data_IF_151032667535
#
_entry.id   IF_151032667535
#
_cell.length_a   1.000
_cell.length_b   1.000
_cell.length_c   1.000
_cell.angle_alpha   90.00
_cell.angle_beta   90.00
_cell.angle_gamma   90.00
#
_symmetry.space_group_name_H-M   'P 1'
#
loop_
_entity.id
_entity.type
_entity.pdbx_description
1 polymer ?
#
# COMPACT_ATOMS: atom_id res chain seq x y z
N UNK A 1 -31.54 -8.74 -27.56
CA UNK A 1 -30.52 -7.45 -27.43
C UNK A 1 -29.60 -8.46 -26.41
N UNK A 2 -27.96 -8.57 -26.80
CA UNK A 2 -27.04 -9.20 -25.79
C UNK A 2 -26.53 -8.01 -25.23
N UNK A 3 -26.73 -8.03 -23.95
CA UNK A 3 -25.83 -6.68 -23.58
C UNK A 3 -24.45 -7.58 -23.31
N UNK A 4 -23.62 -7.31 -23.94
CA UNK A 4 -22.04 -7.18 -23.62
C UNK A 4 -21.73 -6.45 -22.35
N UNK A 5 -21.57 -7.14 -21.87
CA UNK A 5 -20.01 -6.49 -20.32
C UNK A 5 -19.21 -6.09 -20.98
N UNK A 6 -19.05 -4.64 -20.86
CA UNK A 6 -17.65 -4.25 -20.62
C UNK A 6 -16.73 -4.71 -20.24
N UNK A 7 -15.23 -5.04 -21.12
CA UNK A 7 -14.46 -5.83 -20.66
C UNK A 7 -13.56 -4.94 -19.74
N UNK A 8 -13.20 -5.87 -18.63
CA UNK A 8 -12.43 -5.61 -17.60
C UNK A 8 -11.78 -4.15 -17.32
N UNK A 9 -10.89 -4.29 -18.98
CA UNK A 9 -9.42 -3.00 -18.91
C UNK A 9 -10.98 -1.88 -19.60
N UNK A 10 -12.07 -2.01 -20.44
CA UNK A 10 -12.54 -0.19 -20.68
C UNK A 10 -12.85 0.28 -19.16
N UNK A 11 -13.79 -0.62 -18.66
CA UNK A 11 -14.22 0.15 -16.72
C UNK A 11 -12.86 0.45 -16.23
N UNK A 12 -11.67 -0.15 -16.21
CA UNK A 12 -10.93 0.61 -15.41
C UNK A 12 -10.35 1.62 -16.12
N UNK A 13 -9.85 1.76 -17.65
CA UNK A 13 -9.99 2.77 -18.15
C UNK A 13 -10.61 4.09 -17.89
N UNK A 14 -12.06 4.12 -17.70
CA UNK A 14 -12.70 5.25 -17.53
C UNK A 14 -12.62 5.22 -16.26
N UNK A 15 -12.60 4.61 -15.19
CA UNK A 15 -12.53 5.22 -13.82
C UNK A 15 -10.91 5.66 -13.86
N UNK A 16 -9.61 5.99 -14.56
CA UNK A 16 -8.69 6.25 -14.51
C UNK A 16 -9.09 7.59 -14.65
N UNK A 17 -9.87 7.97 -16.10
CA UNK A 17 -9.90 9.50 -16.71
C UNK A 17 -10.81 9.71 -15.45
N UNK A 18 -12.07 9.28 -14.67
CA UNK A 18 -12.72 9.88 -14.09
C UNK A 18 -11.52 9.94 -12.77
N UNK A 19 -11.00 9.67 -12.33
CA UNK A 19 -9.94 10.43 -11.41
C UNK A 19 -9.03 11.26 -11.87
N UNK A 20 -8.57 11.28 -13.21
CA UNK A 20 -7.98 12.59 -13.27
C UNK A 20 -8.24 13.76 -13.72
N UNK A 21 -9.96 13.64 -14.24
CA UNK A 21 -10.85 14.80 -14.08
C UNK A 21 -10.88 15.25 -13.17
N UNK A 22 -11.13 14.03 -11.61
CA UNK A 22 -11.69 14.89 -10.15
C UNK A 22 -10.17 15.84 -10.00
N UNK A 23 -9.04 14.79 -10.27
CA UNK A 23 -8.04 15.49 -10.14
C UNK A 23 -7.92 17.02 -10.40
N UNK A 24 -7.74 17.13 -12.04
CA UNK A 24 -7.43 18.45 -12.64
C UNK A 24 -8.56 19.31 -12.01
N UNK A 25 -10.01 19.30 -11.27
CA UNK A 25 -10.75 20.18 -10.39
C UNK A 25 -10.25 20.39 -8.89
N UNK A 26 -9.34 19.76 -8.46
CA UNK A 26 -8.58 19.39 -7.09
C UNK A 26 -7.47 20.08 -7.06
N UNK A 27 -7.08 19.49 -8.51
CA UNK A 27 -5.23 20.39 -8.51
C UNK A 27 -4.77 20.88 -8.02
N UNK A 28 -5.23 22.80 -7.86
CA UNK A 28 -4.83 23.87 -7.30
C UNK A 28 -4.73 23.71 -6.00
N UNK A 29 -5.71 23.38 -5.32
CA UNK A 29 -5.98 23.06 -3.99
C UNK A 29 -5.32 22.10 -2.79
N UNK A 30 -4.45 21.09 -3.80
CA UNK A 30 -3.87 20.08 -3.23
C UNK A 30 -2.46 20.74 -2.72
N UNK A 31 -2.05 20.15 -1.31
CA UNK A 31 -1.44 20.54 -0.61
C UNK A 31 -0.18 19.51 -0.89
N UNK A 32 0.28 19.59 -1.44
CA UNK A 32 1.41 18.54 -1.74
C UNK A 32 2.56 18.04 -0.68
N UNK A 33 2.96 19.48 -0.42
CA UNK A 33 4.39 19.24 0.53
C UNK A 33 3.53 18.48 1.73
N UNK A 34 2.03 18.90 2.45
CA UNK A 34 1.79 18.39 3.60
C UNK A 34 1.25 16.68 3.41
N UNK A 35 1.22 16.18 2.42
CA UNK A 35 0.84 14.71 2.03
C UNK A 35 2.38 14.31 1.30
N UNK A 36 3.44 15.10 1.71
CA UNK A 36 5.39 14.35 1.56
C UNK A 36 5.41 14.10 0.30
N UNK A 37 4.84 14.92 -1.13
CA UNK A 37 4.50 14.79 -2.37
C UNK A 37 5.16 15.63 -3.13
N UNK A 38 6.06 15.39 -3.95
CA UNK A 38 6.95 16.25 -4.21
C UNK A 38 7.07 16.81 -5.95
N UNK A 39 6.97 17.58 -6.43
CA UNK A 39 6.36 18.30 -7.54
C UNK A 39 7.46 18.01 -8.38
N UNK A 40 7.58 17.66 -9.82
CA UNK A 40 8.81 17.98 -10.67
C UNK A 40 7.75 18.27 -11.83
N UNK A 41 7.87 19.61 -11.96
CA UNK A 41 6.91 20.32 -12.82
C UNK A 41 5.86 20.56 -12.49
N UNK A 42 4.44 20.11 -12.89
CA UNK A 42 3.03 20.00 -13.07
C UNK A 42 2.76 18.65 -12.84
N UNK A 43 3.89 17.79 -12.49
CA UNK A 43 3.78 16.25 -11.63
C UNK A 43 4.05 15.96 -10.63
N UNK A 44 3.17 15.77 -9.67
CA UNK A 44 3.02 14.89 -8.41
C UNK A 44 4.22 13.46 -8.73
N UNK A 45 4.75 13.62 -7.68
CA UNK A 45 6.04 12.64 -7.56
C UNK A 45 5.75 11.71 -6.22
N UNK A 46 5.18 10.43 -6.13
CA UNK A 46 4.51 9.78 -4.84
C UNK A 46 5.23 8.60 -4.66
N UNK A 47 6.20 8.39 -3.90
CA UNK A 47 6.83 6.99 -3.75
C UNK A 47 5.42 6.38 -3.23
N UNK A 48 5.40 4.67 -3.84
CA UNK A 48 4.45 3.70 -3.46
C UNK A 48 5.61 2.41 -3.32
N UNK A 49 5.47 2.60 -1.71
CA UNK A 49 6.61 1.43 -1.34
C UNK A 49 8.05 1.77 -1.67
N UNK A 50 8.14 3.01 -1.30
CA UNK A 50 9.24 3.50 -2.10
C UNK A 50 9.85 3.56 -3.49
N UNK A 51 9.04 3.21 -4.50
CA UNK A 51 9.42 3.45 -5.70
C UNK A 51 8.37 4.82 -5.99
N UNK A 52 8.94 5.83 -6.85
CA UNK A 52 8.48 6.92 -7.11
C UNK A 52 7.24 6.45 -8.48
N UNK A 53 6.20 7.08 -8.34
CA UNK A 53 5.08 6.83 -9.48
C UNK A 53 5.14 8.63 -10.11
N UNK A 54 4.49 8.95 -11.03
CA UNK A 54 4.63 10.30 -11.60
C UNK A 54 3.06 10.06 -11.87
N UNK A 55 2.32 11.69 -11.33
CA UNK A 55 0.88 11.45 -11.46
C UNK A 55 1.10 13.12 -12.23
N UNK A 56 0.45 13.09 -13.39
CA UNK A 56 0.25 14.27 -14.16
C UNK A 56 -1.16 14.67 -14.42
N UNK A 57 -1.93 15.74 -15.11
CA UNK A 57 -2.65 15.89 -15.47
C UNK A 57 -3.22 15.88 -17.03
N UNK A 58 -1.90 15.76 -17.76
CA UNK A 58 -1.80 15.44 -19.30
C UNK A 58 -1.08 13.71 -19.60
N UNK A 59 -0.44 13.64 -18.38
CA UNK A 59 0.14 11.74 -19.38
C UNK A 59 -0.48 10.59 -18.28
N UNK A 60 -1.36 11.46 -17.14
CA UNK A 60 -1.89 10.20 -16.37
C UNK A 60 -0.82 10.01 -15.10
N UNK A 61 -1.27 8.70 -15.27
CA UNK A 61 -0.23 7.71 -14.62
C UNK A 61 1.07 7.37 -14.74
N UNK A 62 2.00 6.93 -13.76
CA UNK A 62 3.37 6.71 -14.65
C UNK A 62 3.85 5.87 -13.74
N UNK A 63 4.25 4.40 -13.77
CA UNK A 63 5.18 4.09 -12.17
C UNK A 63 6.80 4.65 -12.78
N UNK A 64 8.07 4.22 -12.07
CA UNK A 64 9.31 4.14 -12.27
C UNK A 64 9.71 4.07 -13.35
N UNK A 65 9.03 3.42 -14.37
CA UNK A 65 9.50 2.86 -15.95
C UNK A 65 8.85 3.71 -16.44
N UNK A 66 8.16 4.16 -16.52
CA UNK A 66 7.20 5.51 -17.42
C UNK A 66 6.08 4.03 -17.63
N UNK A 67 5.71 3.57 -17.00
CA UNK A 67 4.93 2.44 -18.07
C UNK A 67 3.54 3.10 -16.95
N UNK A 68 1.97 2.45 -17.19
CA UNK A 68 0.68 2.71 -16.58
C UNK A 68 1.01 1.46 -15.12
N UNK A 69 0.49 2.16 -14.16
CA UNK A 69 0.76 1.20 -13.13
C UNK A 69 -1.02 0.08 -12.73
N UNK A 70 -0.35 -0.80 -11.82
CA UNK A 70 -2.00 -1.38 -12.09
C UNK A 70 -2.89 -0.58 -11.70
N UNK A 71 -4.62 -1.19 -12.07
CA UNK A 71 -5.40 -0.46 -11.79
C UNK A 71 -5.38 0.13 -10.27
N UNK A 72 -5.06 -0.73 -9.31
CA UNK A 72 -5.57 -0.52 -7.61
C UNK A 72 -4.10 0.64 -7.16
N UNK A 73 -3.02 0.78 -7.80
CA UNK A 73 -1.97 1.68 -7.64
C UNK A 73 -2.75 3.09 -8.14
N UNK A 74 -3.17 3.58 -9.27
CA UNK A 74 -3.38 4.55 -9.87
C UNK A 74 -4.81 4.77 -9.03
N UNK A 75 -5.54 4.02 -8.43
CA UNK A 75 -6.81 4.16 -7.34
C UNK A 75 -6.33 4.50 -5.73
N UNK A 76 -5.22 4.21 -5.35
CA UNK A 76 -4.84 4.44 -4.38
C UNK A 76 -3.84 5.83 -4.65
N UNK A 77 -3.32 6.17 -5.50
CA UNK A 77 -2.46 7.26 -5.92
C UNK A 77 -3.27 8.61 -5.98
N UNK A 78 -4.39 8.52 -6.64
CA UNK A 78 -5.76 9.23 -7.04
C UNK A 78 -6.32 9.95 -5.97
N UNK A 79 -6.96 8.81 -4.90
CA UNK A 79 -7.89 8.95 -3.56
C UNK A 79 -6.48 9.89 -2.93
N UNK A 80 -5.37 9.01 -2.61
CA UNK A 80 -4.17 10.30 -1.39
C UNK A 80 -4.16 11.38 -1.62
N UNK A 81 -4.13 12.20 -3.07
CA UNK A 81 -4.15 13.04 -3.68
C UNK A 81 -5.26 13.99 -3.08
N UNK A 82 -6.50 13.30 -4.01
CA UNK A 82 -8.17 13.75 -4.08
C UNK A 82 -8.51 13.97 -2.19
N UNK A 83 -8.03 13.26 -1.15
CA UNK A 83 -8.46 13.28 0.35
C UNK A 83 -7.69 14.50 0.67
N UNK A 84 -6.77 15.11 0.17
CA UNK A 84 -5.78 15.89 1.09
C UNK A 84 -5.65 16.44 2.13
N UNK A 85 -5.75 15.30 2.78
CA UNK A 85 -6.15 15.58 4.52
C UNK A 85 -4.42 16.44 4.78
N UNK A 86 -4.95 17.34 5.22
CA UNK A 86 -3.95 18.30 5.67
C UNK A 86 -3.82 18.08 7.06
N UNK A 87 -2.29 18.37 7.69
CA UNK A 87 -1.84 18.28 8.50
C UNK A 87 -0.68 17.69 8.98
N UNK A 88 0.20 17.08 9.56
CA UNK A 88 0.94 16.28 10.29
C UNK A 88 0.41 15.09 10.71
N UNK A 89 0.72 13.66 10.56
CA UNK A 89 0.47 12.71 11.29
C UNK A 89 0.29 13.08 12.91
N UNK A 90 -0.94 12.37 13.49
CA UNK A 90 -1.26 12.91 14.61
C UNK A 90 -0.78 11.32 15.54
N UNK A 91 0.09 11.31 16.13
CA UNK A 91 0.26 9.85 17.12
C UNK A 91 1.18 9.08 16.26
N UNK A 92 1.44 8.36 17.55
CA UNK A 92 2.29 6.67 16.76
C UNK A 92 1.75 5.21 17.46
N UNK A 93 0.24 5.78 17.29
CA UNK A 93 -0.60 4.39 17.60
C UNK A 93 -1.24 3.74 16.56
N UNK A 94 -0.16 2.42 16.92
CA UNK A 94 -0.63 1.73 15.48
C UNK A 94 -1.68 0.61 15.69
N UNK A 95 -2.87 0.22 15.28
CA UNK A 95 -3.95 -0.58 15.56
C UNK A 95 -3.71 -1.56 14.03
N UNK A 96 -4.50 -2.06 14.14
CA UNK A 96 -4.75 -3.03 13.40
C UNK A 96 -6.14 -3.01 12.35
N UNK A 97 -6.34 -3.14 11.04
CA UNK A 97 -7.38 -2.94 10.18
C UNK A 97 -8.79 -3.38 10.95
N UNK A 98 -8.73 -4.23 11.62
CA UNK A 98 -10.23 -4.52 12.32
C UNK A 98 -10.55 -3.55 12.94
N UNK A 99 -10.18 -2.68 13.45
CA UNK A 99 -10.21 -1.39 15.03
C UNK A 99 -10.87 -0.61 14.36
N UNK A 100 -10.63 -0.46 12.35
CA UNK A 100 -11.10 1.50 12.18
C UNK A 100 -13.13 0.68 11.99
N UNK A 101 -13.52 1.75 12.66
CA UNK A 101 -15.17 1.55 12.24
C UNK A 101 -15.25 1.22 10.92
N UNK A 102 -14.99 1.59 9.74
CA UNK A 102 -15.56 1.01 8.60
C UNK A 102 -14.73 -0.12 8.15
N UNK A 103 -13.74 -0.78 8.29
CA UNK A 103 -12.60 -2.00 8.36
C UNK A 103 -13.72 -3.38 8.01
N UNK A 104 -14.96 -3.62 8.39
CA UNK A 104 -15.61 -4.95 8.54
C UNK A 104 -15.84 -5.50 7.29
N UNK A 105 -15.95 -5.01 6.23
CA UNK A 105 -16.27 -5.72 5.16
C UNK A 105 -14.42 -6.55 4.70
N UNK A 106 -13.45 -5.68 4.83
CA UNK A 106 -12.22 -5.98 4.05
C UNK A 106 -11.64 -7.34 5.39
N UNK A 107 -12.11 -7.36 6.79
CA UNK A 107 -11.39 -8.29 7.35
C UNK A 107 -10.75 -9.03 7.50
N UNK A 108 -12.12 -9.76 6.97
CA UNK A 108 -11.62 -11.61 6.50
C UNK A 108 -11.04 -11.67 5.65
N UNK A 109 -11.23 -11.23 4.37
CA UNK A 109 -10.22 -11.21 3.19
C UNK A 109 -8.83 -10.60 3.28
N UNK A 110 -8.87 -9.62 4.15
CA UNK A 110 -7.72 -9.40 4.68
C UNK A 110 -6.77 -10.15 5.13
N UNK A 111 -7.13 -10.48 6.34
CA UNK A 111 -6.42 -11.62 7.41
C UNK A 111 -6.53 -12.78 6.42
N UNK A 112 -7.05 -13.37 5.97
CA UNK A 112 -6.54 -14.43 4.94
C UNK A 112 -5.89 -14.22 3.97
N UNK A 113 -5.83 -13.22 3.12
CA UNK A 113 -4.70 -12.81 1.73
C UNK A 113 -3.46 -12.44 2.44
N UNK A 114 -3.20 -11.41 3.40
CA UNK A 114 -2.24 -10.83 3.61
C UNK A 114 -1.92 -11.81 5.04
N UNK A 115 -2.24 -11.65 6.26
CA UNK A 115 -1.74 -11.83 7.37
C UNK A 115 -1.33 -13.55 7.73
N UNK A 116 -2.45 -14.46 7.39
CA UNK A 116 -2.41 -16.02 7.11
C UNK A 116 -1.42 -16.09 6.22
N UNK A 117 -1.30 -15.69 5.39
CA UNK A 117 -0.65 -15.81 3.99
C UNK A 117 0.76 -15.44 4.13
N UNK A 118 1.18 -14.12 4.87
CA UNK A 118 2.36 -14.10 4.94
C UNK A 118 3.32 -14.79 5.89
N UNK A 119 2.39 -15.65 7.23
CA UNK A 119 2.71 -16.15 8.19
C UNK A 119 2.99 -17.48 7.78
N UNK A 120 2.38 -18.54 6.89
CA UNK A 120 2.23 -19.59 6.01
C UNK A 120 3.90 -19.43 5.06
N UNK A 121 3.58 -18.70 4.28
CA UNK A 121 4.90 -18.72 3.42
C UNK A 121 6.15 -18.42 3.93
N UNK A 122 6.32 -17.86 5.04
CA UNK A 122 7.55 -17.30 5.92
C UNK A 122 8.00 -18.16 7.36
N UNK A 123 6.78 -19.04 7.38
CA UNK A 123 7.55 -20.19 8.18
C UNK A 123 9.14 -20.72 8.47
N UNK A 124 9.60 -20.37 9.25
CA UNK A 124 11.29 -20.89 9.43
C UNK A 124 12.35 -19.54 8.41
N UNK A 125 11.24 -18.63 8.17
CA UNK A 125 12.38 -17.81 6.75
C UNK A 125 12.36 -16.30 7.50
N UNK A 126 12.61 -16.18 8.67
CA UNK A 126 12.24 -14.70 9.19
C UNK A 126 13.28 -13.60 8.64
N UNK A 127 14.64 -14.37 8.28
CA UNK A 127 15.59 -13.08 7.57
C UNK A 127 15.23 -13.20 6.02
N UNK A 128 14.27 -13.85 5.28
CA UNK A 128 14.44 -13.81 3.61
C UNK A 128 12.72 -13.20 3.95
N UNK A 129 12.01 -13.03 5.22
CA UNK A 129 10.52 -11.99 5.67
C UNK A 129 11.82 -10.60 5.41
N UNK A 130 12.69 -10.44 6.39
CA UNK A 130 13.10 -8.58 6.61
C UNK A 130 14.17 -8.62 4.99
N UNK A 131 14.64 -9.38 4.57
CA UNK A 131 15.22 -8.93 3.19
C UNK A 131 14.01 -8.75 2.33
N UNK A 132 12.82 -9.36 2.01
CA UNK A 132 11.99 -8.86 1.61
C UNK A 132 11.41 -7.96 1.84
N UNK A 133 11.07 -7.50 3.05
CA UNK A 133 10.71 -5.91 3.25
C UNK A 133 11.36 -4.97 3.22
N UNK A 134 13.01 -5.41 3.16
CA UNK A 134 14.35 -4.53 2.85
C UNK A 134 14.01 -3.47 1.42
N UNK A 135 13.54 -4.44 0.22
CA UNK A 135 13.21 -4.40 -0.98
C UNK A 135 12.51 -3.41 -0.96
N UNK A 136 11.63 -3.29 -0.71
CA UNK A 136 10.37 -2.40 -0.60
C UNK A 136 10.44 -0.65 0.91
N UNK A 137 11.93 -0.50 0.76
CA UNK A 137 12.04 0.62 1.49
C UNK A 137 11.93 0.15 3.25
N UNK A 138 11.38 -1.20 3.59
CA UNK A 138 10.97 -2.08 5.07
C UNK A 138 12.51 -1.38 5.85
N UNK A 139 12.73 -1.06 6.84
CA UNK A 139 13.64 -0.90 8.23
C UNK A 139 13.08 -1.95 9.45
N UNK A 140 14.04 -2.39 9.99
CA UNK A 140 13.56 -2.66 11.54
C UNK A 140 13.18 -1.85 12.03
N UNK A 141 11.94 -2.02 13.20
CA UNK A 141 11.23 -1.08 14.38
C UNK A 141 11.66 -1.10 15.32
N UNK A 142 11.88 -0.48 16.18
CA UNK A 142 11.58 -1.12 17.70
C UNK A 142 10.38 -0.44 18.00
N UNK A 143 9.42 -1.32 18.19
CA UNK A 143 8.14 -0.78 18.42
C UNK A 143 7.79 -1.23 20.41
N UNK A 144 8.95 -1.47 21.33
CA UNK A 144 8.52 -1.78 22.28
C UNK A 144 8.03 -3.35 22.27
N UNK A 145 7.67 -4.02 21.56
CA UNK A 145 7.14 -4.96 21.05
C UNK A 145 7.65 -6.41 21.52
N UNK A 146 7.64 -7.60 21.91
CA UNK A 146 7.83 -8.96 21.82
C UNK A 146 7.77 -9.79 20.19
N UNK A 147 8.26 -9.73 19.53
CA UNK A 147 7.85 -10.34 17.98
C UNK A 147 9.44 -10.64 17.31
N UNK A 148 9.24 -11.40 16.29
CA UNK A 148 10.74 -12.17 16.23
C UNK A 148 10.92 -11.00 15.41
N UNK A 149 10.10 -10.30 14.77
CA UNK A 149 10.59 -9.45 13.55
C UNK A 149 9.61 -8.31 13.49
N UNK A 150 10.39 -6.94 13.64
CA UNK A 150 9.61 -6.05 13.61
C UNK A 150 9.78 -4.90 12.28
N UNK A 151 9.23 -4.66 11.17
CA UNK A 151 9.25 -3.98 10.13
C UNK A 151 8.66 -2.94 9.78
N UNK A 152 9.01 -1.84 9.74
CA UNK A 152 8.04 -0.39 9.30
C UNK A 152 8.53 -0.22 7.46
N UNK A 153 6.85 0.14 6.84
CA UNK A 153 7.40 0.16 5.72
C UNK A 153 6.17 1.38 5.48
N UNK A 154 6.64 2.44 4.98
CA UNK A 154 5.99 3.28 4.22
C UNK A 154 5.59 2.58 2.63
N UNK A 155 3.97 2.76 2.75
CA UNK A 155 3.39 2.30 1.79
C UNK A 155 3.00 3.84 0.66
N UNK A 156 2.86 4.79 1.27
CA UNK A 156 2.45 6.38 0.47
C UNK A 156 3.70 6.94 1.23
N UNK A 157 3.79 7.81 1.86
CA UNK A 157 4.16 9.00 2.47
C UNK A 157 3.75 8.74 4.08
N UNK A 158 2.90 9.18 4.03
CA UNK A 158 1.58 8.99 5.18
C UNK A 158 0.92 8.31 5.54
N UNK A 159 1.23 6.99 4.77
CA UNK A 159 0.67 5.82 5.10
C UNK A 159 1.38 4.54 5.68
N UNK A 160 2.38 4.72 6.94
CA UNK A 160 3.27 3.46 7.30
C UNK A 160 2.22 2.24 7.32
N UNK A 161 3.39 1.22 7.20
CA UNK A 161 2.80 0.25 7.77
C UNK A 161 3.88 -0.39 8.92
N UNK A 162 3.14 -1.09 10.10
CA UNK A 162 4.25 -1.72 10.69
C UNK A 162 3.38 -3.29 10.61
N UNK A 163 4.74 -4.09 9.95
CA UNK A 163 4.53 -5.84 9.71
C UNK A 163 5.47 -6.72 11.14
N UNK A 164 4.48 -6.99 12.02
CA UNK A 164 4.45 -8.06 12.96
C UNK A 164 4.79 -9.20 12.45
N UNK A 165 5.95 -9.94 13.27
CA UNK A 165 5.91 -11.81 12.74
C UNK A 165 6.39 -12.55 13.86
N UNK A 166 5.92 -13.23 14.31
CA UNK A 166 6.62 -14.52 15.28
C UNK A 166 6.68 -15.68 14.49
N UNK A 167 7.59 -16.30 14.33
CA UNK A 167 7.68 -17.56 13.65
C UNK A 167 7.13 -18.80 14.51
N UNK A 168 6.79 -19.78 13.68
CA UNK A 168 6.53 -20.86 14.77
C UNK A 168 7.32 -21.66 15.80
N UNK A 169 6.80 -21.21 17.02
CA UNK A 169 7.41 -22.06 18.54
C UNK A 169 6.33 -22.94 18.74
N UNK A 170 6.81 -24.77 18.73
CA UNK A 170 5.79 -25.48 19.62
C UNK A 170 4.84 -25.01 20.96
N UNK A 171 3.98 -25.40 20.84
CA UNK A 171 2.89 -25.22 20.00
C UNK A 171 2.00 -24.39 19.02
N UNK A 172 2.62 -23.51 19.34
CA UNK A 172 2.21 -21.85 18.54
C UNK A 172 2.52 -22.18 17.14
N UNK A 173 1.57 -21.99 16.04
CA UNK A 173 1.80 -21.33 15.04
C UNK A 173 2.31 -19.76 14.50
N UNK A 174 3.24 -20.27 13.43
CA UNK A 174 3.19 -18.55 12.97
C UNK A 174 2.38 -17.61 12.95
N UNK A 175 2.58 -16.51 12.96
CA UNK A 175 1.54 -15.74 13.11
C UNK A 175 2.25 -14.08 12.23
N UNK A 176 1.53 -13.77 11.62
CA UNK A 176 1.76 -12.00 11.16
C UNK A 176 0.69 -10.99 11.15
N UNK A 177 0.99 -10.13 11.71
CA UNK A 177 0.04 -8.64 11.73
C UNK A 177 0.51 -7.78 11.09
N UNK A 178 -0.45 -7.14 10.65
CA UNK A 178 0.04 -5.80 9.77
C UNK A 178 -0.81 -4.30 10.31
N UNK A 179 -0.17 -3.66 10.79
CA UNK A 179 -0.76 -2.26 11.76
C UNK A 179 -0.62 -1.21 10.72
N UNK A 180 -1.34 -0.46 10.86
CA UNK A 180 -1.79 1.00 10.25
C UNK A 180 -1.37 1.81 11.58
N UNK A 181 -0.78 3.34 11.26
CA UNK A 181 -1.18 4.47 12.05
C UNK A 181 -2.68 4.47 12.64
N UNK A 182 -3.31 5.13 13.77
CA UNK A 182 -4.83 5.36 13.74
C UNK A 182 -4.76 6.46 13.23
N UNK A 183 -4.79 7.24 12.60
CA UNK A 183 -5.05 8.65 11.44
C UNK A 183 -4.69 8.20 9.81
N UNK A 184 -4.62 6.81 9.55
CA UNK A 184 -3.90 6.33 8.07
C UNK A 184 -5.72 6.90 7.40
N UNK A 185 -6.21 6.50 8.13
CA UNK A 185 -8.32 7.07 7.35
C UNK A 185 -8.11 8.63 7.09
N UNK A 186 -7.10 9.45 7.46
CA UNK A 186 -7.40 10.56 7.22
C UNK A 186 -6.77 10.74 5.78
N UNK A 187 -6.15 10.06 5.13
CA UNK A 187 -4.81 9.90 4.35
C UNK A 187 -6.27 9.20 2.80
N UNK A 188 -6.43 7.87 3.23
CA UNK A 188 -6.71 6.60 2.25
C UNK A 188 -7.94 6.11 2.48
N UNK A 189 -9.38 5.68 2.68
CA UNK A 189 -10.38 5.06 2.73
C UNK A 189 -9.72 3.91 2.97
N UNK A 190 -11.25 3.23 3.36
CA UNK A 190 -10.45 1.70 4.09
C UNK A 190 -10.42 0.50 3.22
N UNK A 191 -11.19 0.61 1.90
CA UNK A 191 -10.92 0.03 0.66
C UNK A 191 -9.20 0.03 -0.01
N UNK A 192 -8.55 1.13 0.05
CA UNK A 192 -7.46 1.76 -0.31
C UNK A 192 -6.36 1.30 0.84
N UNK A 193 -7.00 1.22 2.38
CA UNK A 193 -5.87 0.74 3.57
C UNK A 193 -5.55 -0.53 2.89
N UNK A 194 -6.97 -1.21 2.31
CA UNK A 194 -6.71 -2.99 2.82
C UNK A 194 -5.89 -3.41 1.11
N UNK A 195 -5.85 -2.25 0.47
CA UNK A 195 -5.07 -2.48 -1.00
C UNK A 195 -3.64 -2.48 -0.84
N UNK A 196 -3.30 -1.40 0.27
CA UNK A 196 -1.84 -1.10 0.91
C UNK A 196 -1.23 -2.75 1.71
N UNK A 197 -1.76 -3.13 1.78
CA UNK A 197 -1.45 -4.52 2.69
C UNK A 197 -1.48 -5.39 1.95
N UNK A 198 -2.47 -5.79 1.28
CA UNK A 198 -2.63 -6.80 0.34
C UNK A 198 -1.35 -6.72 -0.98
N UNK A 199 -0.95 -5.35 -1.00
CA UNK A 199 0.22 -4.81 -1.79
C UNK A 199 1.60 -5.41 -1.57
N UNK A 200 1.50 -5.25 -0.24
CA UNK A 200 2.34 -5.59 0.98
C UNK A 200 2.93 -6.84 0.63
N UNK A 201 2.15 -7.69 0.86
CA UNK A 201 1.77 -9.39 1.11
C UNK A 201 2.00 -10.27 -0.20
N UNK A 202 1.13 -9.24 -1.11
CA UNK A 202 1.59 -9.58 -2.65
C UNK A 202 3.12 -9.95 -2.87
N UNK A 203 3.66 -8.80 -3.03
CA UNK A 203 4.93 -8.17 -3.37
C UNK A 203 6.23 -8.65 -2.44
N UNK A 204 5.91 -9.43 -1.26
CA UNK A 204 6.90 -10.55 -0.54
C UNK A 204 7.11 -11.69 -0.61
N UNK A 205 5.68 -12.43 -1.06
CA UNK A 205 5.32 -13.74 -1.74
C UNK A 205 5.80 -13.92 -2.65
N UNK A 206 5.48 -13.22 -3.64
CA UNK A 206 5.94 -12.77 -5.05
C UNK A 206 7.54 -13.13 -4.77
N UNK A 207 8.14 -12.23 -4.02
CA UNK A 207 9.82 -12.38 -4.18
C UNK A 207 10.13 -13.20 -3.20
N UNK A 208 9.56 -14.39 -2.31
CA UNK A 208 10.42 -15.05 -1.79
C UNK A 208 10.34 -16.37 -3.44
N UNK A 209 9.17 -16.26 -3.96
CA UNK A 209 8.86 -17.23 -5.04
C UNK A 209 9.93 -17.11 -6.47
N UNK A 210 10.10 -15.74 -6.26
CA UNK A 210 11.19 -15.19 -7.69
C UNK A 210 12.44 -15.18 -7.42
N UNK A 211 13.32 -15.15 -6.53
CA UNK A 211 14.96 -15.72 -6.05
C UNK A 211 15.60 -14.36 -6.81
N UNK A 212 14.94 -13.48 -7.37
CA UNK A 212 15.84 -12.40 -8.41
C UNK A 212 14.90 -11.13 -8.36
N UNK A 213 15.60 -9.88 -7.55
CA UNK A 213 15.37 -8.34 -8.43
C UNK A 213 14.80 -8.18 -9.47
N UNK A 214 14.77 -8.91 -10.35
CA UNK A 214 14.82 -8.96 -11.45
C UNK A 214 13.02 -9.15 -12.33
N UNK A 215 11.98 -10.01 -11.36
CA UNK A 215 11.03 -10.38 -11.79
C UNK A 215 9.83 -9.41 -10.83
N UNK A 216 10.34 -8.71 -9.85
CA UNK A 216 9.30 -8.00 -8.42
C UNK A 216 8.87 -6.72 -9.29
N UNK A 217 9.27 -6.26 -10.31
CA UNK A 217 9.60 -4.47 -10.63
C UNK A 217 8.55 -4.50 -11.76
N UNK A 218 7.26 -5.70 -11.76
CA UNK A 218 6.69 -5.84 -13.00
C UNK A 218 4.76 -5.35 -12.83
#
# INVERSE_FOLDING_TARGET
MSSEEPQPRAVFSEIRKDYLSQLAQAWGDIDFSTLGVELDGDAAIIPFFGLPNRVSLDQGFQDHRGEQPSHATCVALAKYLLLNAGGPQSGDEWVALKQFPDAAPFVEGFANTVERKIAKEFVGKGEALAAGCALWGGKEHDAGLSYDLVMRLDSLPRIPLLLLFNDEEDPFPAQCSVLYQQDAPRYLDMECLAIMGITLGQRLVAGLKGGSKHKLVG
#
